data_IF_772386914962
#
_entry.id   IF_772386914962
#
_cell.length_a   1.000
_cell.length_b   1.000
_cell.length_c   1.000
_cell.angle_alpha   90.00
_cell.angle_beta   90.00
_cell.angle_gamma   90.00
#
_symmetry.space_group_name_H-M   'P 1'
#
loop_
_entity.id
_entity.type
_entity.pdbx_description
1 polymer ?
#
# COMPACT_ATOMS: atom_id res chain seq x y z
N UNK A 1 10.68 21.29 -27.15
CA UNK A 1 11.43 20.14 -27.23
C UNK A 1 10.80 19.48 -25.95
N UNK A 2 10.13 18.60 -26.27
CA UNK A 2 9.38 17.12 -25.31
C UNK A 2 10.48 16.75 -24.64
N UNK A 3 10.73 17.08 -23.38
CA UNK A 3 11.63 16.28 -22.99
C UNK A 3 11.22 14.43 -22.69
N UNK A 4 11.73 13.68 -23.09
CA UNK A 4 11.03 12.22 -22.71
C UNK A 4 11.15 11.94 -21.77
N UNK A 5 10.14 12.17 -21.22
CA UNK A 5 10.13 11.13 -19.73
C UNK A 5 10.09 9.84 -19.53
N UNK A 6 12.16 9.43 -19.26
CA UNK A 6 12.37 8.44 -19.24
C UNK A 6 11.83 8.21 -17.54
N UNK A 7 10.87 7.81 -17.58
CA UNK A 7 10.17 7.02 -16.46
C UNK A 7 11.76 5.87 -16.21
N UNK A 8 11.71 5.94 -15.01
CA UNK A 8 13.17 5.10 -14.40
C UNK A 8 11.76 3.69 -13.74
N UNK A 9 11.43 3.07 -14.82
CA UNK A 9 10.80 2.08 -14.65
C UNK A 9 11.27 1.01 -13.36
N UNK A 10 12.89 0.69 -13.44
CA UNK A 10 13.40 0.19 -12.19
C UNK A 10 13.10 1.32 -10.82
N UNK A 11 12.89 2.22 -10.78
CA UNK A 11 12.79 3.03 -9.48
C UNK A 11 11.01 2.88 -9.02
N UNK A 12 10.35 2.61 -9.96
CA UNK A 12 9.21 2.38 -9.88
C UNK A 12 8.80 0.81 -9.27
N UNK A 13 9.57 -0.25 -9.52
CA UNK A 13 9.27 -1.45 -8.85
C UNK A 13 9.90 -1.55 -7.66
N UNK A 14 11.18 -0.56 -7.14
CA UNK A 14 11.69 -0.44 -5.91
C UNK A 14 10.68 0.59 -5.05
N UNK A 15 10.00 1.38 -5.61
CA UNK A 15 9.17 2.12 -4.72
C UNK A 15 8.05 1.15 -4.09
N UNK A 16 7.22 0.34 -5.31
CA UNK A 16 6.43 -0.63 -5.31
C UNK A 16 6.48 -1.50 -4.55
N UNK A 17 7.98 -2.21 -4.51
CA UNK A 17 8.66 -3.07 -3.26
C UNK A 17 8.30 -2.90 -2.20
N UNK A 18 8.79 -1.19 -1.96
CA UNK A 18 9.04 -0.54 -0.15
C UNK A 18 7.41 -0.45 -0.13
N UNK A 19 6.85 -0.27 -0.49
CA UNK A 19 5.20 -0.13 -0.30
C UNK A 19 4.33 -1.20 0.29
N UNK A 20 4.84 -2.72 -0.65
CA UNK A 20 3.97 -3.74 -0.25
C UNK A 20 4.54 -4.09 1.01
N UNK A 21 5.89 -3.56 1.29
CA UNK A 21 6.42 -4.27 2.58
C UNK A 21 6.08 -3.56 3.99
N UNK A 22 5.86 -1.97 3.70
CA UNK A 22 5.08 -1.31 4.34
C UNK A 22 3.63 -1.97 4.91
N UNK A 23 3.11 -2.39 3.88
CA UNK A 23 2.02 -2.68 4.40
C UNK A 23 1.59 -4.12 4.76
N UNK A 24 2.32 -4.76 4.28
CA UNK A 24 2.66 -6.28 5.21
C UNK A 24 3.38 -5.68 7.11
N UNK A 25 3.71 -4.95 6.89
CA UNK A 25 4.71 -4.34 8.66
C UNK A 25 3.53 -3.91 8.99
N UNK A 26 2.34 -2.79 8.76
CA UNK A 26 1.46 -2.71 9.17
C UNK A 26 0.45 -3.41 9.82
N UNK A 27 0.17 -4.17 8.69
CA UNK A 27 -0.71 -5.14 8.64
C UNK A 27 -0.36 -6.13 10.06
N UNK A 28 1.06 -6.56 10.09
CA UNK A 28 1.33 -7.36 11.20
C UNK A 28 1.46 -7.01 12.27
N UNK A 29 1.81 -5.65 12.64
CA UNK A 29 1.51 -4.49 13.68
C UNK A 29 0.14 -4.71 14.47
N UNK A 30 -1.05 -4.34 13.03
CA UNK A 30 -2.41 -3.89 13.72
C UNK A 30 -2.91 -5.78 14.83
N UNK A 31 -2.44 -6.39 13.61
CA UNK A 31 -3.14 -7.93 14.05
C UNK A 31 -2.14 -8.14 15.77
N UNK A 32 -1.33 -7.70 15.90
CA UNK A 32 0.08 -7.83 17.29
C UNK A 32 -0.59 -6.96 18.35
N UNK A 33 -1.41 -5.05 18.03
CA UNK A 33 -1.97 -4.93 18.67
C UNK A 33 -3.37 -5.03 19.18
N UNK A 34 -4.19 -5.57 18.29
CA UNK A 34 -5.27 -6.16 19.04
C UNK A 34 -5.43 -7.29 19.19
N UNK A 35 -4.81 -8.22 19.32
CA UNK A 35 -3.98 -9.12 20.02
C UNK A 35 -4.06 -9.04 22.25
N UNK A 36 -3.37 -7.87 21.91
CA UNK A 36 -2.54 -7.03 23.13
C UNK A 36 -4.12 -6.51 24.16
N UNK A 37 -4.59 -5.84 23.15
CA UNK A 37 -5.68 -5.27 23.38
C UNK A 37 -6.92 -6.18 23.77
N UNK A 38 -7.30 -7.36 23.04
CA UNK A 38 -8.30 -8.11 23.87
C UNK A 38 -7.77 -8.60 24.56
N UNK A 39 -6.85 -8.86 24.87
CA UNK A 39 -5.97 -9.25 25.96
C UNK A 39 -6.27 -8.52 27.68
N UNK A 40 -6.07 -7.76 26.66
CA UNK A 40 -6.34 -6.38 28.01
C UNK A 40 -7.46 -6.38 28.57
N UNK A 41 -9.05 -5.84 27.75
CA UNK A 41 -9.90 -6.21 27.79
C UNK A 41 -10.81 -7.54 28.62
N UNK A 42 -10.19 -8.49 28.77
CA UNK A 42 -10.10 -9.49 29.43
C UNK A 42 -11.07 -9.22 31.00
N UNK A 43 -9.71 -8.38 31.66
CA UNK A 43 -9.72 -7.44 33.08
C UNK A 43 -10.45 -6.04 33.06
N UNK A 44 -9.77 -5.59 31.57
CA UNK A 44 -10.15 -4.06 32.03
C UNK A 44 -11.79 -3.78 31.28
N UNK A 45 -12.42 -3.24 32.59
CA UNK A 45 -13.93 -3.13 31.90
C UNK A 45 -13.98 -1.23 32.99
N UNK A 46 -15.51 -1.15 32.53
CA UNK A 46 -16.14 -0.09 33.02
C UNK A 46 -16.13 1.63 31.68
N UNK A 47 -16.31 2.54 31.92
CA UNK A 47 -16.46 4.00 30.81
C UNK A 47 -14.99 3.96 30.23
N UNK A 48 -14.02 3.97 30.76
CA UNK A 48 -12.83 4.09 30.10
C UNK A 48 -12.71 3.13 29.32
N UNK A 49 -12.77 1.60 29.79
CA UNK A 49 -12.69 0.65 28.60
C UNK A 49 -13.65 0.91 27.50
N UNK A 50 -14.42 0.66 27.58
CA UNK A 50 -15.36 1.11 26.49
C UNK A 50 -15.23 2.22 25.19
N UNK A 51 -14.65 3.44 25.84
CA UNK A 51 -14.03 4.61 25.09
C UNK A 51 -12.74 4.35 25.06
N UNK A 52 -12.23 3.64 25.27
CA UNK A 52 -10.95 2.99 24.41
C UNK A 52 -11.30 1.79 23.54
N UNK A 53 -12.18 1.19 23.58
CA UNK A 53 -12.81 0.30 22.40
C UNK A 53 -13.49 0.65 21.35
N UNK A 54 -14.15 1.97 21.71
CA UNK A 54 -14.57 2.77 20.76
C UNK A 54 -13.87 3.50 19.56
N UNK A 55 -12.24 4.08 20.03
CA UNK A 55 -11.39 4.48 19.55
C UNK A 55 -10.86 3.42 18.98
N UNK A 56 -10.35 2.69 19.59
CA UNK A 56 -9.44 1.22 18.96
C UNK A 56 -10.07 1.20 17.47
N UNK A 57 -11.64 0.85 17.69
CA UNK A 57 -12.16 0.73 16.43
C UNK A 57 -12.38 1.46 15.03
N UNK A 58 -12.41 3.30 15.75
CA UNK A 58 -12.67 3.98 14.89
C UNK A 58 -10.90 3.80 14.01
N UNK A 59 -9.68 3.45 14.39
CA UNK A 59 -8.37 3.64 14.18
C UNK A 59 -7.91 2.57 13.10
N UNK A 60 -8.65 1.19 13.97
CA UNK A 60 -8.68 0.38 12.61
C UNK A 60 -9.40 0.65 11.37
N UNK A 61 -10.56 0.89 11.75
CA UNK A 61 -11.14 1.78 10.42
C UNK A 61 -10.31 2.60 9.64
N UNK A 62 -9.92 3.44 9.93
CA UNK A 62 -8.72 4.06 9.44
C UNK A 62 -7.84 3.44 9.27
N UNK A 63 -7.11 2.97 9.88
CA UNK A 63 -6.09 1.82 9.43
C UNK A 63 -6.20 1.13 7.98
N UNK A 64 -7.54 0.05 8.02
CA UNK A 64 -7.86 0.16 7.06
C UNK A 64 -7.96 0.56 5.65
N UNK A 65 -8.78 1.67 5.54
CA UNK A 65 -8.85 2.44 4.89
C UNK A 65 -7.77 3.01 3.87
N UNK A 66 -6.34 3.79 4.97
CA UNK A 66 -4.95 3.82 4.73
C UNK A 66 -4.60 2.95 3.13
N UNK A 67 -4.58 1.80 3.93
CA UNK A 67 -4.00 0.13 3.53
C UNK A 67 -4.88 -0.03 2.03
N UNK A 68 -6.14 -0.02 1.90
CA UNK A 68 -6.86 0.32 1.06
C UNK A 68 -6.38 1.04 -0.51
N UNK A 69 -5.91 2.67 0.21
CA UNK A 69 -5.75 3.49 -0.47
C UNK A 69 -4.21 3.33 -1.23
N UNK A 70 -3.43 2.78 -0.13
CA UNK A 70 -1.81 2.42 -0.60
C UNK A 70 -1.69 1.36 -1.99
N UNK A 71 -2.66 0.35 -1.63
CA UNK A 71 -2.92 -0.90 -2.49
C UNK A 71 -3.26 -0.11 -3.94
N UNK A 72 -4.37 0.53 -3.82
CA UNK A 72 -5.05 1.36 -4.81
C UNK A 72 -3.37 1.97 -6.13
N UNK A 73 -2.89 2.82 -5.29
CA UNK A 73 -1.91 3.44 -6.13
C UNK A 73 -0.79 2.19 -6.32
N UNK A 74 -0.26 1.40 -5.48
CA UNK A 74 0.53 0.52 -6.22
C UNK A 74 -0.28 -0.04 -7.39
N UNK A 75 -1.39 -0.27 -7.59
CA UNK A 75 -2.40 -0.81 -8.74
C UNK A 75 -2.09 -0.04 -9.74
N UNK A 76 -2.31 0.94 -9.86
CA UNK A 76 -1.81 2.35 -10.74
C UNK A 76 -0.34 2.39 -10.86
N UNK A 77 0.18 2.43 -10.14
CA UNK A 77 1.97 2.72 -11.27
C UNK A 77 2.67 1.24 -11.52
N UNK A 78 1.90 0.30 -11.20
CA UNK A 78 1.82 -1.12 -12.20
C UNK A 78 1.17 -0.93 -13.49
N UNK A 79 0.29 -0.60 -13.14
CA UNK A 79 -0.30 -0.42 -14.58
C UNK A 79 -0.23 0.15 -15.51
N UNK A 80 0.39 1.63 -14.76
CA UNK A 80 1.51 2.59 -15.61
C UNK A 80 2.75 2.09 -16.34
N UNK A 81 3.46 1.29 -15.24
CA UNK A 81 4.75 0.58 -16.06
C UNK A 81 4.72 -0.13 -17.34
N UNK A 82 3.38 -0.85 -17.12
CA UNK A 82 3.16 -2.08 -18.52
C UNK A 82 2.78 -1.26 -19.40
N UNK A 83 2.17 -0.43 -19.43
CA UNK A 83 1.73 0.62 -20.55
C UNK A 83 2.92 1.27 -20.89
N UNK A 84 3.34 1.99 -20.48
CA UNK A 84 4.98 2.71 -20.73
C UNK A 84 6.08 1.24 -21.69
N UNK A 85 5.81 0.30 -20.88
CA UNK A 85 6.93 -1.15 -21.05
C UNK A 85 6.48 -1.54 -22.95
N UNK A 86 5.05 -1.77 -22.82
CA UNK A 86 4.37 -2.13 -23.94
C UNK A 86 4.39 -1.01 -25.21
N UNK A 87 4.18 0.13 -24.86
CA UNK A 87 4.25 0.97 -26.15
C UNK A 87 5.81 1.36 -26.44
N UNK A 88 7.28 1.14 -25.83
CA UNK A 88 8.64 1.00 -26.16
C UNK A 88 8.80 -0.04 -26.65
N UNK A 89 7.91 -1.55 -26.38
CA UNK A 89 8.32 -2.70 -27.58
C UNK A 89 7.18 -2.55 -28.59
N UNK A 90 6.62 -1.95 -28.44
CA UNK A 90 6.09 -1.79 -29.95
C UNK A 90 6.64 -1.11 -30.89
N UNK A 91 7.00 0.42 -30.54
CA UNK A 91 8.14 1.36 -30.98
C UNK A 91 9.03 0.89 -31.54
N UNK A 92 9.42 -0.13 -30.80
CA UNK A 92 10.68 -0.97 -31.50
C UNK A 92 10.87 -1.58 -32.25
N UNK A 93 9.38 -2.55 -31.99
CA UNK A 93 9.12 -3.59 -33.30
C UNK A 93 8.64 -2.99 -34.20
N UNK A 94 7.86 -1.38 -34.23
CA UNK A 94 7.65 -0.60 -35.55
C UNK A 94 9.03 -0.10 -36.01
N UNK A 95 9.90 -0.08 -35.52
CA UNK A 95 11.40 0.78 -36.03
C UNK A 95 12.08 -0.38 -36.64
N UNK A 96 12.14 -1.43 -36.24
CA UNK A 96 12.56 -2.84 -37.04
C UNK A 96 14.17 -2.80 -35.83
N UNK A 97 14.12 -2.61 -35.36
CA UNK A 97 15.40 -2.07 -33.86
C UNK A 97 14.89 -3.19 -32.75
N UNK A 98 15.09 -4.70 -33.48
CA UNK A 98 15.32 -5.49 -32.24
C UNK A 98 16.75 -6.04 -31.88
#
# INVERSE_FOLDING_TARGET
MTNPFTVNLAELDEITQKIRAFDGFITDSLAGLEQRIAAMHQNWTGEAATKHAQAHREWMQGATEVREGIATVCDIARQAHENYTETLTSNLRMLGRE
#
